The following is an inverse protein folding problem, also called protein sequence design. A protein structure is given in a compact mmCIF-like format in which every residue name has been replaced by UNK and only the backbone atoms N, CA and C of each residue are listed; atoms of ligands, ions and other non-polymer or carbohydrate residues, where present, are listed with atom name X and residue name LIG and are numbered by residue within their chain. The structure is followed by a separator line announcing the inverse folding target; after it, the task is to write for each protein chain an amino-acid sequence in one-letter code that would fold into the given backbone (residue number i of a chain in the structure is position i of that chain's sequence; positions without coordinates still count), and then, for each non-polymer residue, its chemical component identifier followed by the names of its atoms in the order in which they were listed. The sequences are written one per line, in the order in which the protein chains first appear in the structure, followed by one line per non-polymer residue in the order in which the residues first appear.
data_IF_818756377249
#
_entry.id   IF_818756377249
#
_cell.length_a   1.000
_cell.length_b   1.000
_cell.length_c   1.000
_cell.angle_alpha   90.00
_cell.angle_beta   90.00
_cell.angle_gamma   90.00
#
_symmetry.space_group_name_H-M   'P 1'
#
loop_
_entity.id
_entity.type
_entity.pdbx_description
1 polymer ?
#
# COMPACT_ATOMS: atom_id res chain seq x y z
N UNK A 1 -15.00 -13.94 21.02
CA UNK A 1 -15.36 -12.68 21.29
C UNK A 1 -14.36 -11.64 21.25
N UNK A 2 -14.97 -11.13 20.00
CA UNK A 2 -14.17 -9.69 19.90
C UNK A 2 -13.88 -8.54 21.32
N UNK A 3 -12.81 -8.24 21.97
CA UNK A 3 -12.67 -7.67 23.35
C UNK A 3 -12.34 -6.18 23.02
N UNK A 4 -11.94 -5.63 21.72
CA UNK A 4 -11.72 -4.08 21.54
C UNK A 4 -12.30 -3.34 20.56
N UNK A 5 -11.72 -2.20 20.08
CA UNK A 5 -11.74 -1.47 18.91
C UNK A 5 -11.08 -1.53 17.82
N UNK A 6 -10.24 -2.72 18.26
CA UNK A 6 -9.42 -2.97 16.90
C UNK A 6 -9.38 -4.15 16.87
N UNK A 7 -10.40 -4.84 16.71
CA UNK A 7 -10.52 -6.44 16.57
C UNK A 7 -10.87 -6.48 14.79
N UNK A 8 -10.48 -7.49 14.43
CA UNK A 8 -10.91 -8.14 13.03
C UNK A 8 -11.38 -9.44 12.84
N UNK A 9 -11.88 -9.66 11.86
CA UNK A 9 -12.40 -11.14 12.02
C UNK A 9 -11.44 -11.50 11.00
N UNK A 10 -10.67 -12.57 11.33
CA UNK A 10 -9.34 -13.68 11.01
C UNK A 10 -9.66 -13.45 9.54
N UNK A 11 -8.85 -13.55 8.57
CA UNK A 11 -8.92 -14.17 7.23
C UNK A 11 -7.80 -15.13 6.84
N UNK A 12 -8.04 -16.23 6.84
CA UNK A 12 -6.96 -17.26 6.37
C UNK A 12 -6.45 -16.63 4.98
N UNK A 13 -6.59 -15.73 4.32
CA UNK A 13 -5.97 -15.58 2.68
C UNK A 13 -4.98 -14.72 2.98
N UNK A 14 -4.73 -13.64 4.37
CA UNK A 14 -3.49 -12.97 4.59
C UNK A 14 -2.57 -13.95 4.97
N UNK A 15 -2.55 -15.37 5.69
CA UNK A 15 -1.68 -15.92 5.73
C UNK A 15 -0.47 -15.96 4.62
N UNK A 16 -0.66 -16.11 3.41
CA UNK A 16 -0.07 -16.45 2.26
C UNK A 16 0.02 -15.18 1.46
N UNK A 17 -0.61 -14.16 2.05
CA UNK A 17 -0.55 -12.92 0.67
C UNK A 17 0.84 -12.43 0.31
N UNK A 18 0.49 -12.07 -0.95
CA UNK A 18 1.91 -11.66 -1.35
C UNK A 18 1.85 -10.05 -1.46
N UNK A 19 3.18 -9.08 -1.15
CA UNK A 19 3.01 -8.06 -0.76
C UNK A 19 3.80 -7.27 -1.93
N UNK A 20 2.92 -6.34 -2.61
CA UNK A 20 4.20 -5.62 -3.56
C UNK A 20 5.15 -4.31 -2.67
N UNK A 21 6.27 -4.77 -2.93
CA UNK A 21 7.10 -3.77 -2.62
C UNK A 21 8.16 -3.53 -3.84
N UNK A 22 8.43 -1.75 -4.17
CA UNK A 22 9.11 -2.07 -5.02
C UNK A 22 9.34 -2.64 -6.28
N UNK A 23 8.27 -2.77 -6.81
CA UNK A 23 8.40 -3.58 -8.09
C UNK A 23 8.23 -5.37 -7.67
N UNK A 24 8.26 -5.66 -6.40
CA UNK A 24 8.60 -6.87 -5.86
C UNK A 24 7.70 -7.68 -5.39
N UNK A 25 6.94 -8.86 -6.31
CA UNK A 25 5.85 -9.73 -5.17
C UNK A 25 6.29 -10.20 -4.38
N UNK A 26 6.53 -10.09 -2.63
CA UNK A 26 6.75 -10.86 -1.55
C UNK A 26 5.99 -11.68 -0.81
N UNK A 27 6.24 -13.11 0.10
CA UNK A 27 5.45 -13.68 0.53
C UNK A 27 5.51 -12.40 2.02
N UNK A 28 3.86 -12.73 2.49
CA UNK A 28 4.36 -11.65 4.08
C UNK A 28 5.15 -11.78 5.10
N UNK A 29 5.84 -13.08 4.93
CA UNK A 29 6.97 -13.26 6.40
C UNK A 29 8.28 -12.91 5.73
N UNK A 30 8.41 -11.93 4.71
CA UNK A 30 9.72 -11.54 3.60
C UNK A 30 9.44 -9.91 3.18
N UNK A 31 7.96 -9.57 3.56
CA UNK A 31 7.81 -8.47 2.92
C UNK A 31 8.08 -7.16 3.84
N UNK A 32 9.60 -7.04 3.87
CA UNK A 32 10.54 -6.22 4.79
C UNK A 32 10.22 -4.48 4.18
N UNK A 33 10.39 -3.20 5.11
CA UNK A 33 10.93 -2.23 5.13
C UNK A 33 12.21 -1.72 5.84
N UNK A 34 12.90 -1.30 5.21
CA UNK A 34 14.30 -0.66 6.36
C UNK A 34 13.17 0.44 7.28
N UNK A 35 14.12 -0.37 8.33
CA UNK A 35 13.69 1.00 9.86
C UNK A 35 14.41 2.21 9.58
N UNK A 36 15.04 2.90 8.49
CA UNK A 36 15.63 4.04 8.10
C UNK A 36 14.54 4.45 6.79
N UNK A 37 13.66 4.00 6.28
CA UNK A 37 12.91 4.46 5.76
C UNK A 37 12.09 5.80 6.35
N UNK A 38 11.69 6.79 4.94
CA UNK A 38 11.13 8.40 5.82
C UNK A 38 9.88 8.03 6.44
N UNK A 39 9.12 6.85 5.91
CA UNK A 39 8.01 6.93 6.48
C UNK A 39 7.44 6.20 7.86
N UNK A 40 8.36 5.56 8.13
CA UNK A 40 8.71 4.70 9.92
C UNK A 40 9.41 5.77 10.30
N UNK A 41 10.29 6.38 9.83
CA UNK A 41 11.19 7.42 10.93
C UNK A 41 10.90 8.72 11.19
N UNK A 42 9.96 9.33 10.13
CA UNK A 42 9.69 10.60 10.18
C UNK A 42 7.88 10.55 9.90
N UNK A 43 7.52 10.00 9.88
CA UNK A 43 6.26 9.84 9.27
C UNK A 43 6.22 10.33 7.97
N UNK A 44 7.02 10.28 6.45
CA UNK A 44 7.11 11.14 5.98
C UNK A 44 6.56 10.61 4.61
N UNK A 45 5.02 10.01 4.51
CA UNK A 45 5.24 9.60 2.90
C UNK A 45 2.92 9.96 2.88
N UNK A 46 3.10 9.10 2.23
CA UNK A 46 1.52 9.24 2.12
C UNK A 46 0.70 7.73 1.50
N UNK A 47 -0.16 7.91 1.87
CA UNK A 47 -1.28 6.46 1.84
C UNK A 47 -3.16 6.68 1.32
N UNK A 48 -3.09 5.23 1.02
CA UNK A 48 -4.57 4.97 0.39
C UNK A 48 -4.83 3.84 0.69
N UNK A 49 -6.02 3.92 0.98
CA UNK A 49 -7.10 2.70 1.72
C UNK A 49 -8.14 2.47 0.61
N UNK A 50 -7.96 1.28 -0.27
CA UNK A 50 -8.66 0.92 -1.43
C UNK A 50 -9.45 -0.35 -0.59
N UNK A 51 -10.64 -0.25 -0.89
CA UNK A 51 -11.70 -1.29 -1.31
C UNK A 51 -12.43 -1.98 -2.14
N UNK A 52 -12.07 -3.26 -2.60
CA UNK A 52 -11.87 -3.79 -3.66
C UNK A 52 -13.24 -4.97 -3.48
N UNK A 53 -13.77 -4.61 -4.87
CA UNK A 53 -15.93 -5.00 -5.13
C UNK A 53 -15.48 -5.34 -6.41
N UNK A 54 -15.75 -6.78 -6.58
CA UNK A 54 -16.07 -7.68 -8.16
C UNK A 54 -14.69 -7.50 -8.94
N UNK A 55 -13.42 -7.60 -8.12
CA UNK A 55 -12.34 -7.38 -8.93
C UNK A 55 -11.48 -6.31 -8.88
N UNK A 56 -12.51 -5.13 -8.65
CA UNK A 56 -11.49 -3.47 -8.87
C UNK A 56 -11.93 -2.68 -7.60
N UNK A 57 -10.52 -2.18 -7.54
CA UNK A 57 -10.72 -0.99 -7.09
C UNK A 57 -11.64 -0.21 -6.77
N UNK A 58 -12.58 -0.01 -5.49
CA UNK A 58 -13.83 1.32 -5.51
C UNK A 58 -13.22 2.66 -5.95
N UNK A 59 -13.72 3.06 -6.35
CA UNK A 59 -13.13 4.81 -7.00
C UNK A 59 -11.94 5.09 -7.27
N UNK A 60 -11.15 4.02 -7.99
CA UNK A 60 -9.52 3.88 -8.38
C UNK A 60 -9.25 5.20 -8.53
N UNK A 61 -9.77 6.06 -9.32
CA UNK A 61 -9.31 7.16 -10.26
C UNK A 61 -9.22 8.49 -9.19
N UNK A 62 -10.19 8.49 -8.47
CA UNK A 62 -10.29 9.41 -7.11
C UNK A 62 -9.18 9.27 -6.03
N UNK A 63 -9.49 8.31 -5.84
CA UNK A 63 -7.74 7.50 -4.89
C UNK A 63 -6.97 8.15 -5.38
N UNK A 64 -6.28 7.75 -6.71
CA UNK A 64 -5.24 8.12 -6.71
C UNK A 64 -4.79 9.67 -7.21
N UNK A 65 -6.44 10.66 -7.69
CA UNK A 65 -6.02 11.86 -7.69
C UNK A 65 -5.54 12.78 -6.43
N UNK A 66 -6.46 11.86 -5.32
CA UNK A 66 -6.02 12.01 -3.61
C UNK A 66 -4.77 12.08 -3.51
N UNK A 67 -3.88 10.97 -3.86
CA UNK A 67 -2.58 10.29 -3.88
C UNK A 67 -1.69 11.59 -4.69
N UNK A 68 -1.89 11.80 -5.61
CA UNK A 68 -0.99 12.39 -6.41
C UNK A 68 -0.81 13.93 -6.37
N UNK A 69 -2.01 14.55 -5.69
CA UNK A 69 -1.82 15.80 -4.72
C UNK A 69 -1.01 15.72 -3.55
N UNK A 70 -1.80 15.05 -2.89
CA UNK A 70 -1.00 14.46 -1.71
C UNK A 70 0.37 14.41 -1.74
N UNK A 71 1.11 13.86 -2.77
CA UNK A 71 2.57 13.47 -2.58
C UNK A 71 2.94 15.04 -3.35
N UNK A 72 2.28 15.60 -4.46
CA UNK A 72 2.75 17.29 -4.74
C UNK A 72 2.59 18.04 -3.67
N UNK A 73 1.84 17.99 -2.98
CA UNK A 73 1.47 19.11 -1.58
C UNK A 73 2.62 19.40 -0.27
N UNK A 74 3.45 18.07 -0.63
CA UNK A 74 4.46 17.62 0.39
C UNK A 74 6.02 17.41 -0.51
N UNK A 75 6.27 17.53 -1.79
CA UNK A 75 7.11 17.70 -2.71
C UNK A 75 7.24 16.33 -2.59
N UNK A 76 6.84 15.19 -2.84
CA UNK A 76 7.04 13.84 -3.01
C UNK A 76 7.02 13.26 -4.79
N UNK A 77 8.29 12.61 -4.89
CA UNK A 77 8.21 12.05 -5.83
C UNK A 77 7.89 10.36 -5.64
N UNK A 78 6.91 9.73 -6.75
CA UNK A 78 6.50 8.73 -6.33
C UNK A 78 6.87 7.72 -7.45
N UNK A 79 7.55 8.24 -8.64
CA UNK A 79 8.61 7.62 -9.19
C UNK A 79 7.65 6.29 -10.11
N UNK A 80 6.28 6.83 -10.38
CA UNK A 80 5.52 5.98 -11.20
C UNK A 80 4.30 6.87 -11.13
N UNK A 81 4.01 6.98 -12.47
CA UNK A 81 2.47 7.25 -13.41
C UNK A 81 1.48 6.53 -13.32
N UNK A 82 0.34 7.91 -12.62
CA UNK A 82 -1.45 6.90 -12.56
C UNK A 82 -1.33 5.45 -13.22
N UNK A 83 -1.08 5.31 -14.94
CA UNK A 83 -1.29 4.20 -15.37
C UNK A 83 -0.67 2.71 -14.53
N UNK A 84 1.21 2.68 -14.31
CA UNK A 84 2.01 2.29 -13.62
C UNK A 84 1.58 1.72 -12.67
N UNK A 85 1.17 2.13 -11.21
CA UNK A 85 0.65 2.43 -9.99
C UNK A 85 -1.02 1.59 -10.23
N UNK A 86 -1.98 2.04 -10.86
CA UNK A 86 -3.07 1.17 -11.68
C UNK A 86 -2.38 -0.26 -11.91
N UNK A 87 -1.35 -0.43 -12.94
CA UNK A 87 -1.05 -1.77 -13.15
C UNK A 87 0.14 -2.73 -12.24
N UNK A 88 0.36 -2.20 -11.05
CA UNK A 88 0.86 -2.58 -10.11
C UNK A 88 0.05 -3.12 -8.94
N UNK A 89 -1.14 -2.00 -8.67
CA UNK A 89 -2.59 -2.79 -7.76
C UNK A 89 -3.10 -3.92 -8.31
N UNK A 90 -3.36 -3.85 -9.71
CA UNK A 90 -4.00 -4.69 -10.51
C UNK A 90 -3.68 -6.20 -10.26
N UNK A 91 -2.23 -6.23 -10.74
CA UNK A 91 -1.18 -7.10 -10.47
C UNK A 91 -0.83 -7.43 -9.36
N UNK A 92 -0.83 -7.29 -8.32
CA UNK A 92 -1.15 -7.48 -6.81
C UNK A 92 -2.28 -8.36 -7.21
N UNK A 93 -3.40 -7.84 -7.01
CA UNK A 93 -4.65 -8.70 -6.88
C UNK A 93 -4.59 -10.07 -7.73
N UNK A 94 -4.07 -9.65 -9.01
CA UNK A 94 -4.07 -10.57 -9.89
C UNK A 94 -3.26 -11.62 -9.09
N UNK A 95 -2.23 -11.70 -8.46
CA UNK A 95 -1.11 -12.93 -7.82
C UNK A 95 -1.24 -13.12 -6.61
N UNK A 96 -2.84 -12.68 -6.11
CA UNK A 96 -3.03 -13.05 -5.27
C UNK A 96 -4.46 -13.79 -5.14
N UNK A 97 -4.85 -13.86 -6.83
CA UNK A 97 -6.23 -14.21 -7.24
C UNK A 97 -7.56 -13.78 -6.16
N UNK A 98 -7.24 -12.44 -5.34
CA UNK A 98 -8.27 -11.87 -4.80
C UNK A 98 -8.91 -10.94 -5.70
N UNK A 99 -10.54 -10.80 -5.35
CA UNK A 99 -11.34 -9.87 -5.80
C UNK A 99 -12.41 -9.21 -5.34
N UNK A 100 -12.18 -10.00 -3.75
CA UNK A 100 -13.88 -9.08 -3.42
C UNK A 100 -13.53 -9.38 -1.85
N UNK A 101 -14.02 -8.63 -1.07
CA UNK A 101 -13.83 -8.13 0.52
C UNK A 101 -11.94 -7.69 0.75
N UNK A 102 -11.32 -7.47 -0.01
CA UNK A 102 -10.13 -6.73 0.37
C UNK A 102 -10.03 -5.75 0.54
N UNK A 103 -8.97 -5.36 1.25
CA UNK A 103 -8.57 -4.20 1.77
C UNK A 103 -7.00 -3.62 1.36
N UNK A 104 -6.85 -3.22 0.21
CA UNK A 104 -5.42 -2.41 0.00
C UNK A 104 -4.96 -1.39 0.81
N UNK A 105 -3.96 -1.05 1.44
CA UNK A 105 -3.22 -0.38 2.11
C UNK A 105 -1.93 0.43 0.80
N UNK A 106 -2.12 0.95 0.20
CA UNK A 106 -1.04 1.78 -0.46
C UNK A 106 -0.32 2.81 0.26
N UNK A 107 0.78 2.23 -0.15
CA UNK A 107 1.80 3.61 0.82
C UNK A 107 2.88 3.89 -0.31
N UNK A 108 3.01 5.00 -0.20
CA UNK A 108 4.38 5.88 -0.42
C UNK A 108 5.26 6.08 0.34
N UNK A 109 6.41 6.31 0.61
CA UNK A 109 6.86 7.10 1.31
C UNK A 109 7.79 7.69 0.33
N UNK A 110 9.15 8.99 1.50
CA UNK A 110 9.99 9.64 0.66
C UNK A 110 11.12 8.45 0.50
N UNK A 111 11.76 7.60 1.06
CA UNK A 111 12.68 6.63 0.95
C UNK A 111 13.43 6.64 2.10
N UNK A 112 14.50 6.16 1.51
CA UNK A 112 15.42 5.97 2.65
C UNK A 112 16.26 7.07 3.32
N UNK A 113 16.24 7.30 4.39
CA UNK A 113 17.31 8.49 5.30
C UNK A 113 18.43 7.68 5.46
N UNK A 114 19.70 8.75 5.43
CA UNK A 114 21.01 8.65 5.88
C UNK A 114 20.53 8.14 7.48
N UNK A 115 20.30 8.91 8.29
CA UNK A 115 20.32 9.01 9.76
C UNK A 115 18.44 9.82 10.20
N UNK A 116 18.05 8.92 11.26
CA UNK A 116 16.85 9.00 12.07
C UNK A 116 16.55 10.55 12.14
N UNK A 117 17.77 11.10 11.92
CA UNK A 117 17.61 12.50 12.48
C UNK A 117 18.16 13.41 11.16
N UNK A 118 17.34 14.34 10.31
CA UNK A 118 18.01 15.11 9.75
C UNK A 118 16.60 15.72 8.87
#
# INVERSE_FOLDING_TARGET
MAQGTHDYLEDPRNADVLIHINGRLLPRAQAMVSVFDAGFVLGDGIWEGLRVVGGHPAFLEAHLDRLYEGAKAIALDIGMCRTELSKAIYATLAANGMSDGVHIRLMVTRGLKRTPYQ
#
